data_IF_403093990798
#
_entry.id   IF_403093990798
#
_cell.length_a   1.000
_cell.length_b   1.000
_cell.length_c   1.000
_cell.angle_alpha   90.00
_cell.angle_beta   90.00
_cell.angle_gamma   90.00
#
_symmetry.space_group_name_H-M   'P 1'
#
loop_
_entity.id
_entity.type
_entity.pdbx_description
1 polymer ?
#
# COMPACT_ATOMS: atom_id res chain seq x y z
N UNK A 1 13.76 8.69 -14.91
CA UNK A 1 12.56 7.49 -14.26
C UNK A 1 12.34 8.37 -13.40
N UNK A 2 11.08 8.71 -12.98
CA UNK A 2 10.61 9.05 -11.23
C UNK A 2 10.54 7.59 -11.22
N UNK A 3 10.82 6.98 -9.92
CA UNK A 3 10.41 5.68 -9.67
C UNK A 3 8.97 5.63 -9.36
N UNK A 4 8.16 4.83 -9.89
CA UNK A 4 6.84 5.25 -9.78
C UNK A 4 6.86 4.45 -7.56
N UNK A 5 6.09 5.59 -7.38
CA UNK A 5 5.52 5.67 -6.23
C UNK A 5 5.25 4.89 -5.21
N UNK A 6 5.88 3.77 -3.91
CA UNK A 6 5.05 2.44 -4.00
C UNK A 6 3.39 2.76 -3.41
N UNK A 7 3.58 3.74 -2.37
CA UNK A 7 2.15 3.95 -1.90
C UNK A 7 0.82 4.30 -3.14
N UNK A 8 1.31 4.45 -4.42
CA UNK A 8 0.31 4.84 -5.47
C UNK A 8 0.44 3.47 -6.03
N UNK A 9 1.41 2.21 -6.12
CA UNK A 9 1.05 0.50 -6.50
C UNK A 9 0.36 0.20 -5.44
N UNK A 10 0.61 0.26 -4.40
CA UNK A 10 -0.05 -0.61 -3.45
C UNK A 10 -1.93 0.12 -3.38
N UNK A 11 -1.99 1.26 -3.56
CA UNK A 11 -2.94 1.66 -3.93
C UNK A 11 -4.06 1.23 -5.25
N UNK A 12 -3.44 1.06 -5.96
CA UNK A 12 -3.53 0.74 -7.33
C UNK A 12 -4.51 -1.26 -7.31
N UNK A 13 -3.21 -2.07 -6.56
CA UNK A 13 -3.17 -3.30 -6.51
C UNK A 13 -4.78 -3.40 -5.95
N UNK A 14 -5.00 -2.50 -4.37
CA UNK A 14 -5.91 -2.61 -3.51
C UNK A 14 -7.29 -1.85 -4.22
N UNK A 15 -7.09 -1.11 -5.03
CA UNK A 15 -8.12 -0.55 -6.01
C UNK A 15 -8.79 -1.81 -7.25
N UNK A 16 -8.01 -2.44 -7.56
CA UNK A 16 -8.04 -4.13 -8.53
C UNK A 16 -8.70 -5.08 -7.59
N UNK A 17 -8.90 -4.93 -6.73
CA UNK A 17 -9.19 -5.92 -5.64
C UNK A 17 -8.23 -7.22 -5.34
N UNK A 18 -6.74 -6.93 -5.31
CA UNK A 18 -6.37 -7.55 -5.40
C UNK A 18 -5.01 -7.37 -4.00
N UNK A 19 -4.01 -8.12 -3.87
CA UNK A 19 -3.80 -8.50 -2.24
C UNK A 19 -2.06 -7.85 -2.59
N UNK A 20 -1.88 -6.50 -2.32
CA UNK A 20 -0.48 -6.66 -2.76
C UNK A 20 0.67 -6.58 -2.07
N UNK A 21 1.62 -6.95 -2.35
CA UNK A 21 2.99 -7.89 -1.81
C UNK A 21 4.16 -7.44 -1.79
N UNK A 22 5.18 -7.35 -0.96
CA UNK A 22 5.94 -7.05 -1.88
C UNK A 22 7.09 -7.74 -2.61
N UNK A 23 7.36 -8.85 -2.78
CA UNK A 23 7.38 -9.47 -4.45
C UNK A 23 6.58 -8.88 -5.57
N UNK A 24 5.34 -8.72 -5.27
CA UNK A 24 4.18 -8.11 -6.69
C UNK A 24 5.09 -7.41 -6.81
N UNK A 25 5.02 -6.15 -6.02
CA UNK A 25 5.63 -5.27 -6.67
C UNK A 25 7.22 -4.81 -6.29
N UNK A 26 7.83 -5.68 -6.61
CA UNK A 26 9.50 -6.06 -7.12
C UNK A 26 10.17 -5.31 -5.77
N UNK A 27 9.35 -4.99 -4.39
CA UNK A 27 10.42 -4.35 -3.70
C UNK A 27 10.98 -5.04 -2.18
N UNK A 28 11.50 -4.28 -1.74
CA UNK A 28 12.07 -5.25 -0.26
C UNK A 28 10.93 -5.38 0.60
N UNK A 29 10.42 -6.22 1.57
CA UNK A 29 9.69 -6.52 2.78
C UNK A 29 9.46 -5.09 3.86
N UNK A 30 11.15 -5.01 3.90
CA UNK A 30 11.63 -3.42 4.85
C UNK A 30 10.55 -2.30 4.14
N UNK A 31 10.88 -2.15 3.06
CA UNK A 31 10.27 -0.86 2.22
C UNK A 31 8.47 -0.85 2.11
N UNK A 32 8.32 -2.04 1.73
CA UNK A 32 6.63 -2.08 1.24
C UNK A 32 5.85 -2.13 2.81
N UNK A 33 6.33 -2.63 4.04
CA UNK A 33 5.91 -2.26 5.33
C UNK A 33 5.91 -1.01 6.06
N UNK A 34 6.74 -0.29 5.48
CA UNK A 34 6.87 1.11 5.65
C UNK A 34 5.91 1.39 4.55
N UNK A 35 5.37 1.35 3.77
CA UNK A 35 4.44 2.29 2.93
C UNK A 35 3.00 1.74 3.06
N UNK A 36 3.14 0.71 3.33
CA UNK A 36 1.79 -0.12 3.98
C UNK A 36 1.36 0.73 5.64
N UNK A 37 2.33 0.76 6.15
CA UNK A 37 2.01 1.44 7.48
C UNK A 37 1.69 3.08 7.11
N UNK A 38 1.97 3.97 6.23
CA UNK A 38 1.93 4.67 5.56
C UNK A 38 0.51 5.26 4.73
N UNK A 39 0.06 3.73 4.45
CA UNK A 39 -1.13 3.67 3.83
C UNK A 39 -2.18 3.90 4.66
N UNK A 40 -2.30 2.99 5.70
CA UNK A 40 -2.98 2.85 7.42
C UNK A 40 -3.06 4.05 7.89
N UNK A 41 -2.18 4.69 8.42
CA UNK A 41 -1.72 6.15 8.97
C UNK A 41 -2.52 6.92 8.55
N UNK A 42 -2.43 7.14 6.76
CA UNK A 42 -3.49 8.02 6.36
C UNK A 42 -4.76 8.14 5.57
N UNK A 43 -5.09 6.45 6.41
CA UNK A 43 -6.43 6.22 6.15
C UNK A 43 -6.29 6.53 4.71
N UNK A 44 -5.90 6.11 3.77
CA UNK A 44 -5.93 5.70 2.19
C UNK A 44 -6.60 4.23 2.29
N UNK A 45 -6.45 3.29 3.02
CA UNK A 45 -6.88 2.31 2.63
C UNK A 45 -8.04 1.92 4.32
N UNK A 46 -8.61 0.31 4.22
CA UNK A 46 -9.15 -0.13 5.42
C UNK A 46 -8.68 -1.58 5.10
N UNK A 47 -8.89 -2.20 6.40
CA UNK A 47 -8.21 -3.74 6.77
C UNK A 47 -7.11 -3.97 6.65
N UNK A 48 -6.57 -3.33 6.66
CA UNK A 48 -4.99 -3.42 7.01
C UNK A 48 -4.07 -3.67 8.38
N UNK A 49 -3.26 -5.08 8.20
CA UNK A 49 -3.28 -5.47 9.44
C UNK A 49 -1.53 -5.58 9.65
N UNK A 50 -0.87 -5.36 10.80
CA UNK A 50 0.29 -5.97 10.95
C UNK A 50 0.39 -7.22 12.06
N UNK A 51 0.66 -8.62 11.80
CA UNK A 51 1.20 -8.99 12.52
C UNK A 51 2.60 -9.17 13.10
N UNK A 52 2.39 -9.03 14.45
CA UNK A 52 4.08 -9.04 14.84
C UNK A 52 4.28 -10.45 15.13
N UNK A 53 5.43 -10.93 14.44
CA UNK A 53 6.18 -12.40 15.19
C UNK A 53 6.94 -12.16 16.14
N UNK A 54 6.31 -13.19 17.01
CA UNK A 54 8.15 -13.30 18.25
C UNK A 54 9.02 -13.16 18.01
N UNK A 55 9.63 -13.25 16.71
CA UNK A 55 10.81 -13.11 16.37
C UNK A 55 10.98 -11.80 15.69
N UNK A 56 10.12 -10.69 15.88
CA UNK A 56 10.52 -9.33 15.73
C UNK A 56 10.81 -9.02 13.96
N UNK A 57 9.91 -10.22 13.38
CA UNK A 57 9.68 -9.85 11.99
C UNK A 57 7.75 -9.66 12.05
N UNK A 58 7.66 -8.38 11.37
CA UNK A 58 5.88 -8.07 11.15
C UNK A 58 5.89 -8.37 9.94
N UNK A 59 4.71 -9.04 9.58
CA UNK A 59 3.61 -9.36 8.38
C UNK A 59 3.12 -8.55 7.80
N UNK A 60 3.17 -7.79 7.17
CA UNK A 60 2.13 -7.12 6.49
C UNK A 60 0.54 -8.00 5.56
N UNK A 61 -0.15 -7.83 6.60
CA UNK A 61 -1.87 -8.38 5.74
C UNK A 61 -2.68 -6.94 5.47
N UNK A 62 -2.88 -7.21 4.01
CA UNK A 62 -3.84 -6.31 3.35
C UNK A 62 -4.79 -7.41 2.81
N UNK A 63 -4.94 -8.27 3.28
CA UNK A 63 -6.47 -8.81 2.34
C UNK A 63 -7.73 -8.25 2.75
N UNK A 64 -8.61 -8.44 1.44
CA UNK A 64 -9.28 -7.76 1.50
C UNK A 64 -9.63 -6.38 1.80
N UNK A 65 -8.13 -5.60 1.75
CA UNK A 65 -8.52 -4.27 1.96
C UNK A 65 -9.23 -3.99 0.66
N UNK A 66 -9.89 -2.15 1.06
CA UNK A 66 -10.85 -1.30 0.86
C UNK A 66 -10.29 0.21 0.46
N UNK A 67 -10.21 0.19 -0.87
CA UNK A 67 -9.93 2.10 -0.78
C UNK A 67 -10.70 2.85 0.04
N UNK A 68 -10.30 3.72 0.64
CA UNK A 68 -11.23 4.66 1.69
C UNK A 68 -11.67 6.14 0.53
N UNK A 69 -11.94 7.01 0.87
CA UNK A 69 -12.16 8.19 -0.22
C UNK A 69 -11.19 8.84 -0.36
N UNK A 70 -10.13 8.96 0.79
CA UNK A 70 -9.42 9.85 0.96
C UNK A 70 -8.14 9.16 -0.47
N UNK A 71 -7.60 7.76 -0.15
CA UNK A 71 -7.19 6.73 -0.88
C UNK A 71 -7.42 6.97 -2.38
N UNK A 72 -8.49 7.12 -2.64
CA UNK A 72 -9.04 7.27 -4.28
C UNK A 72 -8.25 8.87 -4.74
N UNK A 73 -8.81 10.08 -3.94
CA UNK A 73 -8.05 11.22 -4.04
C UNK A 73 -6.95 11.30 -4.34
N UNK A 74 -5.69 10.37 -3.42
CA UNK A 74 -4.64 10.45 -3.96
C UNK A 74 -4.15 9.94 -5.01
N UNK A 75 -4.80 8.67 -5.41
CA UNK A 75 -4.73 8.38 -6.63
C UNK A 75 -4.99 9.12 -7.29
N UNK A 76 -6.14 9.86 -7.69
CA UNK A 76 -6.58 10.68 -8.70
C UNK A 76 -5.72 12.04 -8.70
N UNK A 77 -5.33 12.20 -7.75
CA UNK A 77 -3.83 13.44 -7.57
C UNK A 77 -3.13 13.15 -8.63
N UNK A 78 -2.11 12.08 -7.88
CA UNK A 78 -1.00 11.07 -8.69
C UNK A 78 -1.26 10.89 -9.90
N UNK A 79 -2.21 10.60 -10.70
CA UNK A 79 -2.19 10.40 -11.91
C UNK A 79 -2.26 12.16 -12.87
N UNK A 80 -3.05 12.87 -11.97
CA UNK A 80 -3.52 14.37 -12.14
C UNK A 80 -2.01 15.00 -12.19
N UNK A 81 -1.13 15.28 -11.38
CA UNK A 81 0.14 15.53 -11.65
C UNK A 81 1.32 14.71 -12.45
N UNK A 82 0.98 13.89 -12.51
CA UNK A 82 2.35 13.33 -13.31
C UNK A 82 2.51 13.52 -14.90
N UNK A 83 1.60 14.49 -15.14
CA UNK A 83 0.97 15.15 -16.66
C UNK A 83 2.27 15.89 -16.94
#
# INVERSE_FOLDING_TARGET
MTAPNLLYQILKEIQWEKDPTASGLGVDQREFMRALHEVDQAGYASNISFLQTNGGEAIPFAEYSRLRPAGREFIRNYERGGR
#
